data_IF_018073852072
#
_entry.id   IF_018073852072
#
_cell.length_a   1.000
_cell.length_b   1.000
_cell.length_c   1.000
_cell.angle_alpha   90.00
_cell.angle_beta   90.00
_cell.angle_gamma   90.00
#
_symmetry.space_group_name_H-M   'P 1'
#
loop_
_entity.id
_entity.type
_entity.pdbx_description
1 polymer ?
#
# COMPACT_ATOMS: atom_id res chain seq x y z
N UNK A 1 6.03 -2.83 -9.65
CA UNK A 1 5.77 -3.40 -8.56
C UNK A 1 5.73 -4.46 -8.15
N UNK A 2 6.19 -4.93 -7.48
CA UNK A 2 6.17 -6.44 -6.95
C UNK A 2 4.86 -7.09 -6.94
N UNK A 3 4.39 -8.49 -7.36
CA UNK A 3 3.38 -9.35 -6.88
C UNK A 3 2.33 -9.44 -5.98
N UNK A 4 3.24 -9.68 -5.01
CA UNK A 4 3.79 -9.63 -3.75
C UNK A 4 2.82 -8.33 -2.89
N UNK A 5 3.06 -7.39 -3.51
CA UNK A 5 3.16 -6.10 -3.45
C UNK A 5 1.70 -5.81 -3.53
N UNK A 6 0.97 -6.10 -4.41
CA UNK A 6 -0.24 -5.40 -5.27
C UNK A 6 -1.30 -6.57 -4.75
N UNK A 7 -0.62 -8.04 -4.74
CA UNK A 7 -1.81 -9.14 -3.95
C UNK A 7 -1.92 -9.01 -2.33
N UNK A 8 -1.25 -8.09 -1.85
CA UNK A 8 -1.27 -7.81 -0.24
C UNK A 8 -2.38 -6.68 0.22
N UNK A 9 -2.31 -5.48 -0.58
CA UNK A 9 -3.14 -4.64 -1.11
C UNK A 9 -4.47 -5.19 -1.77
N UNK A 10 -4.62 -5.86 -2.57
CA UNK A 10 -6.13 -6.58 -3.11
C UNK A 10 -6.32 -7.10 -2.06
N UNK A 11 -5.54 -7.74 -1.23
CA UNK A 11 -6.08 -8.62 0.12
C UNK A 11 -6.60 -8.08 1.27
N UNK A 12 -6.24 -6.55 1.24
CA UNK A 12 -6.75 -5.62 2.25
C UNK A 12 -7.96 -5.19 1.92
N UNK A 13 -7.92 -4.82 0.75
CA UNK A 13 -8.85 -3.85 -0.12
C UNK A 13 -10.13 -4.83 -0.24
N UNK A 14 -9.91 -5.98 -0.46
CA UNK A 14 -11.01 -7.02 -0.73
C UNK A 14 -11.16 -6.96 -2.08
N UNK A 15 -10.08 -6.47 -3.13
CA UNK A 15 -10.77 -5.77 -4.35
C UNK A 15 -9.40 -6.92 -5.27
N UNK A 16 -9.50 -7.25 -6.96
CA UNK A 16 -9.20 -7.54 -7.80
C UNK A 16 -7.58 -6.85 -7.50
N UNK A 17 -6.57 -7.49 -7.76
CA UNK A 17 -5.33 -7.19 -8.10
C UNK A 17 -5.01 -6.35 -9.35
N UNK A 18 -5.65 -6.92 -10.05
CA UNK A 18 -5.68 -6.18 -11.78
C UNK A 18 -6.38 -4.97 -11.52
N UNK A 19 -7.15 -4.07 -10.73
CA UNK A 19 -7.94 -3.42 -10.15
C UNK A 19 -6.55 -2.23 -10.15
N UNK A 20 -6.08 -2.55 -9.10
CA UNK A 20 -4.54 -1.93 -8.53
C UNK A 20 -3.41 -1.64 -9.37
N UNK A 21 -3.35 -0.25 -9.78
CA UNK A 21 -2.54 0.24 -10.57
C UNK A 21 -1.29 0.95 -9.73
N UNK A 22 -0.06 1.32 -10.31
CA UNK A 22 0.55 2.17 -10.00
C UNK A 22 0.26 4.08 -9.53
N UNK A 23 -0.58 4.07 -9.93
CA UNK A 23 -1.10 5.33 -9.63
C UNK A 23 -2.36 5.17 -8.90
N UNK A 24 -2.93 4.03 -8.77
CA UNK A 24 -3.90 4.10 -7.88
C UNK A 24 -4.10 5.06 -6.91
N UNK A 25 -4.72 5.73 -6.43
CA UNK A 25 -5.08 6.40 -5.43
C UNK A 25 -6.69 6.10 -4.48
N UNK A 26 -6.71 6.64 -3.80
CA UNK A 26 -8.22 6.56 -2.75
C UNK A 26 -9.34 7.24 -3.51
N UNK A 27 -8.86 7.98 -4.47
CA UNK A 27 -10.06 8.80 -5.41
C UNK A 27 -10.40 7.74 -6.78
N UNK A 28 -9.36 6.79 -7.07
CA UNK A 28 -9.57 6.24 -8.25
C UNK A 28 -10.06 4.41 -7.69
N UNK A 29 -9.75 4.03 -6.61
CA UNK A 29 -9.90 3.05 -5.64
C UNK A 29 -10.78 3.28 -4.50
N UNK A 30 -12.69 3.28 -4.96
CA UNK A 30 -13.07 3.60 -3.77
C UNK A 30 -13.81 2.65 -2.29
N UNK A 31 -12.55 1.50 -2.56
CA UNK A 31 -12.58 0.92 -1.47
C UNK A 31 -11.54 1.51 -0.42
N UNK A 32 -10.55 1.75 -1.09
CA UNK A 32 -9.32 2.71 0.15
C UNK A 32 -9.86 3.94 0.96
N UNK A 33 -10.32 3.53 1.75
CA UNK A 33 -10.60 5.03 2.27
C UNK A 33 -9.41 5.01 3.74
N UNK A 34 -9.63 5.99 4.53
CA UNK A 34 -8.76 6.59 5.35
C UNK A 34 -8.31 5.16 6.29
N UNK A 35 -9.17 4.24 6.57
CA UNK A 35 -8.96 3.41 7.70
C UNK A 35 -8.88 2.16 6.48
N UNK A 36 -8.72 1.61 5.32
CA UNK A 36 -7.88 1.08 4.83
C UNK A 36 -6.06 1.15 4.42
N UNK A 37 -6.57 2.29 4.79
CA UNK A 37 -4.74 3.43 4.44
C UNK A 37 -4.02 2.92 5.34
N UNK A 38 -4.48 2.68 6.77
CA UNK A 38 -3.73 2.63 8.32
C UNK A 38 -3.12 0.72 7.78
N UNK A 39 -4.97 0.01 7.28
CA UNK A 39 -5.03 -1.46 7.37
C UNK A 39 -3.52 -1.68 6.04
N UNK A 40 -3.38 -0.89 5.64
CA UNK A 40 -2.58 -1.21 4.00
C UNK A 40 -0.62 -1.46 4.14
N UNK A 41 -0.60 -0.44 5.35
CA UNK A 41 0.53 0.08 6.64
C UNK A 41 1.07 -1.05 7.16
N UNK A 42 0.02 -1.19 8.21
CA UNK A 42 0.36 -2.28 9.21
C UNK A 42 0.53 -3.64 8.26
N UNK A 43 -0.67 -4.25 7.49
CA UNK A 43 -0.45 -5.39 6.52
C UNK A 43 0.80 -5.37 5.96
N UNK A 44 1.96 -4.60 5.46
CA UNK A 44 3.23 -4.04 4.88
C UNK A 44 4.25 -4.05 5.90
N UNK A 45 4.03 -3.52 7.00
CA UNK A 45 4.63 -3.81 8.15
C UNK A 45 4.92 -5.38 8.49
N UNK A 46 3.65 -5.74 8.73
CA UNK A 46 3.54 -7.51 9.61
C UNK A 46 4.32 -8.25 8.38
N UNK A 47 3.62 -7.97 6.99
CA UNK A 47 4.08 -9.01 5.87
C UNK A 47 5.88 -8.97 5.69
N UNK A 48 6.29 -7.98 5.97
CA UNK A 48 7.78 -7.47 5.32
C UNK A 48 8.68 -7.51 6.64
N UNK A 49 8.19 -7.47 7.47
CA UNK A 49 8.62 -7.39 8.81
C UNK A 49 9.44 -5.89 8.89
N UNK A 50 8.88 -4.95 8.61
CA UNK A 50 9.36 -3.40 8.81
C UNK A 50 8.01 -2.45 9.98
N UNK A 51 8.53 -1.42 9.81
CA UNK A 51 7.85 0.00 10.74
C UNK A 51 8.24 0.89 9.57
N UNK A 52 6.49 1.24 8.79
CA UNK A 52 6.69 2.48 8.40
C UNK A 52 6.57 4.19 9.98
N UNK A 53 7.19 4.98 9.36
CA UNK A 53 6.72 6.35 10.23
C UNK A 53 5.37 6.73 10.05
N UNK A 54 4.95 7.85 10.59
CA UNK A 54 3.68 8.28 11.22
C UNK A 54 3.82 9.51 9.41
N UNK A 55 4.88 10.12 9.23
CA UNK A 55 5.16 10.38 8.36
C UNK A 55 5.13 10.17 6.80
N UNK A 56 5.80 9.35 6.98
CA UNK A 56 5.74 8.07 5.40
C UNK A 56 4.26 7.33 5.21
N UNK A 57 3.64 7.16 6.15
CA UNK A 57 2.07 6.80 6.40
C UNK A 57 1.54 8.22 5.75
N UNK A 58 1.70 9.11 5.91
CA UNK A 58 0.72 10.36 5.30
C UNK A 58 2.21 10.56 3.69
N UNK A 59 3.00 11.04 4.12
CA UNK A 59 3.59 11.09 2.47
C UNK A 59 3.09 10.08 1.67
N UNK A 60 2.03 9.36 1.30
CA UNK A 60 2.28 8.74 0.07
C UNK A 60 0.72 8.86 -0.33
N UNK A 61 0.67 9.17 -1.52
CA UNK A 61 -0.90 9.92 -2.04
C UNK A 61 -1.52 8.26 -2.99
N UNK A 62 -0.52 7.56 -3.61
CA UNK A 62 -0.65 6.21 -4.80
C UNK A 62 0.09 5.02 -4.25
N UNK A 63 -0.19 4.02 -4.50
CA UNK A 63 0.46 2.69 -4.04
C UNK A 63 1.59 3.13 -4.82
N UNK A 64 2.25 3.80 -5.56
CA UNK A 64 3.54 3.98 -6.43
C UNK A 64 4.74 4.46 -5.24
N UNK A 65 4.45 5.52 -4.76
CA UNK A 65 4.63 6.27 -3.51
C UNK A 65 5.45 5.17 -2.56
N UNK A 66 4.15 4.57 -2.16
CA UNK A 66 3.96 3.27 -1.58
C UNK A 66 4.85 2.06 -1.27
N UNK A 67 5.11 2.12 -2.83
CA UNK A 67 5.94 1.12 -3.29
C UNK A 67 7.50 1.33 -2.96
N UNK A 68 7.90 2.61 -3.65
CA UNK A 68 8.72 3.25 -3.08
C UNK A 68 9.65 3.38 -1.94
N UNK A 69 8.67 3.67 -0.98
CA UNK A 69 9.25 4.22 0.54
C UNK A 69 9.54 2.29 0.99
N UNK A 70 8.38 0.88 0.87
CA UNK A 70 8.65 -0.02 1.18
C UNK A 70 9.99 -0.56 0.48
N UNK A 71 10.23 -0.31 -1.06
CA UNK A 71 11.77 -0.48 -1.69
C UNK A 71 13.19 -0.13 -0.73
N UNK A 72 12.88 1.08 -0.53
CA UNK A 72 13.81 2.16 0.15
C UNK A 72 14.04 1.23 1.75
N UNK A 73 12.91 1.38 2.50
CA UNK A 73 13.60 0.28 3.63
C UNK A 73 13.96 -0.90 3.49
N UNK A 74 13.60 -1.69 2.39
CA UNK A 74 14.29 -3.39 2.13
C UNK A 74 15.70 -3.39 1.59
N UNK A 75 16.12 -1.82 1.17
CA UNK A 75 17.57 -1.51 0.47
C UNK A 75 18.55 -2.07 1.26
#
# INVERSE_FOLDING_TARGET
MDEKFVNLIASTLEIPADDLKYDSTTETVPQWTSLSHWEIIEALEAQYGIEFTMDEATEFKNLGELYEILQRKLS
#
